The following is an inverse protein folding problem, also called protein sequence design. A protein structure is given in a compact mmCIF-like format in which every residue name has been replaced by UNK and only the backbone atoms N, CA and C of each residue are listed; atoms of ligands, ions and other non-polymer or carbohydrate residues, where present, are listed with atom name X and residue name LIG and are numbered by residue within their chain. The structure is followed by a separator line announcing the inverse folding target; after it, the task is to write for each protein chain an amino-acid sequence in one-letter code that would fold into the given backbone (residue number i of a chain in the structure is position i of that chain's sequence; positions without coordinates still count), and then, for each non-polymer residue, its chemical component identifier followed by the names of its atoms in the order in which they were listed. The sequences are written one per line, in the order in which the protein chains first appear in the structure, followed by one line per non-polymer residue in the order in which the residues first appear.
data_IF_470001373978
#
_entry.id   IF_470001373978
#
_cell.length_a   1.000
_cell.length_b   1.000
_cell.length_c   1.000
_cell.angle_alpha   90.00
_cell.angle_beta   90.00
_cell.angle_gamma   90.00
#
_symmetry.space_group_name_H-M   'P 1'
#
loop_
_entity.id
_entity.type
_entity.pdbx_description
1 polymer ?
#
# COMPACT_ATOMS: atom_id res chain seq x y z
N UNK A 1 8.31 -5.44 -15.93
CA UNK A 1 8.65 -4.43 -14.30
C UNK A 1 7.02 -4.26 -13.98
N UNK A 2 7.49 -4.09 -12.29
CA UNK A 2 7.17 -4.50 -11.21
C UNK A 2 7.47 -3.01 -10.33
N UNK A 3 6.04 -2.32 -9.67
CA UNK A 3 6.53 -1.25 -9.38
C UNK A 3 6.79 -1.93 -7.56
N UNK A 4 7.65 -1.38 -6.84
CA UNK A 4 8.30 -1.24 -5.32
C UNK A 4 8.50 -2.87 -4.88
N UNK A 5 7.55 -3.73 -5.77
CA UNK A 5 8.40 -5.00 -4.95
C UNK A 5 8.44 -6.04 -6.25
N UNK A 6 9.47 -6.54 -6.78
CA UNK A 6 9.52 -7.86 -7.78
C UNK A 6 9.85 -9.24 -6.91
N UNK A 7 10.25 -10.55 -7.78
CA UNK A 7 10.70 -11.52 -7.18
C UNK A 7 12.28 -11.21 -6.87
N UNK A 8 13.02 -10.30 -7.09
CA UNK A 8 14.32 -10.26 -6.89
C UNK A 8 14.78 -9.02 -5.33
N UNK A 9 13.52 -8.62 -5.00
CA UNK A 9 13.26 -7.89 -3.57
C UNK A 9 13.77 -8.67 -2.78
N UNK A 10 14.65 -7.95 -1.72
CA UNK A 10 15.09 -9.06 -0.10
C UNK A 10 14.40 -8.58 0.81
N UNK A 11 13.31 -8.74 0.72
CA UNK A 11 11.99 -8.34 2.12
C UNK A 11 12.67 -8.79 4.06
N UNK A 12 12.82 -8.00 4.50
CA UNK A 12 12.66 -8.17 5.63
C UNK A 12 11.41 -8.23 6.74
N UNK A 13 11.10 -8.99 7.82
CA UNK A 13 10.20 -8.91 8.22
C UNK A 13 10.50 -8.09 9.67
N UNK A 14 9.61 -7.10 10.07
CA UNK A 14 10.40 -6.74 11.79
C UNK A 14 8.86 -7.31 12.53
N UNK A 15 9.38 -7.44 13.89
CA UNK A 15 8.15 -8.61 14.53
C UNK A 15 7.61 -9.93 13.85
N UNK A 16 8.69 -10.49 13.00
CA UNK A 16 8.86 -11.74 12.26
C UNK A 16 8.57 -12.68 13.71
N UNK A 17 9.27 -13.04 14.79
CA UNK A 17 8.69 -13.98 15.58
C UNK A 17 7.64 -13.50 16.77
N UNK A 18 6.56 -12.51 16.14
CA UNK A 18 5.29 -12.20 16.54
C UNK A 18 4.40 -13.16 15.99
N UNK A 19 3.16 -13.85 16.51
CA UNK A 19 2.00 -14.12 15.59
C UNK A 19 1.91 -14.06 14.30
N UNK A 20 1.42 -12.98 14.37
CA UNK A 20 1.11 -11.77 12.89
C UNK A 20 2.22 -12.15 12.37
N UNK A 21 3.49 -11.92 12.62
CA UNK A 21 4.36 -11.49 11.62
C UNK A 21 5.32 -12.93 11.39
N UNK A 22 4.73 -13.67 11.98
CA UNK A 22 5.26 -15.08 11.53
C UNK A 22 4.32 -15.85 10.88
N UNK A 23 3.04 -15.56 10.82
CA UNK A 23 1.98 -16.16 9.89
C UNK A 23 2.15 -16.02 9.12
N UNK A 24 2.04 -14.17 8.50
CA UNK A 24 2.64 -13.89 7.25
C UNK A 24 3.84 -13.79 6.45
N UNK A 25 4.91 -13.78 7.15
CA UNK A 25 6.38 -14.28 6.61
C UNK A 25 5.96 -15.69 6.03
N UNK A 26 5.05 -16.79 6.71
CA UNK A 26 5.66 -17.81 6.21
C UNK A 26 4.50 -18.02 4.74
N UNK A 27 3.53 -16.92 4.82
CA UNK A 27 2.49 -17.05 3.45
C UNK A 27 3.42 -16.60 2.53
N UNK A 28 4.01 -15.33 2.83
CA UNK A 28 5.10 -14.75 2.18
C UNK A 28 5.72 -16.18 1.47
N UNK A 29 6.82 -16.31 1.91
CA UNK A 29 7.71 -17.58 1.72
C UNK A 29 7.18 -18.36 0.88
N UNK A 30 6.02 -18.91 0.91
CA UNK A 30 4.89 -20.11 0.38
C UNK A 30 4.58 -19.12 -1.05
N UNK A 31 4.46 -18.26 -1.25
CA UNK A 31 4.16 -17.50 -2.64
C UNK A 31 5.40 -17.00 -3.23
N UNK A 32 6.78 -17.53 -2.95
CA UNK A 32 7.97 -16.77 -3.45
C UNK A 32 8.12 -15.64 -3.58
N UNK A 33 7.69 -14.72 -2.17
CA UNK A 33 8.64 -13.68 -1.54
C UNK A 33 9.83 -13.92 -1.32
N UNK A 34 11.17 -13.49 -2.04
CA UNK A 34 12.23 -13.49 -1.18
C UNK A 34 12.53 -12.54 0.35
N UNK A 35 11.82 -13.61 1.02
CA UNK A 35 12.21 -12.80 2.56
C UNK A 35 13.45 -13.75 3.22
N UNK A 36 14.08 -12.91 3.54
CA UNK A 36 15.91 -12.89 3.79
C UNK A 36 15.96 -13.01 5.41
N UNK A 37 15.22 -12.62 6.14
CA UNK A 37 15.36 -12.18 7.80
C UNK A 37 14.51 -11.48 8.15
N UNK A 38 14.34 -11.89 9.66
CA UNK A 38 13.75 -10.77 10.23
C UNK A 38 14.03 -10.00 11.83
N UNK A 39 13.77 -9.00 12.17
CA UNK A 39 13.90 -8.37 13.16
C UNK A 39 13.19 -8.71 14.51
N UNK A 40 13.95 -8.60 15.53
CA UNK A 40 12.72 -8.59 16.81
C UNK A 40 14.25 -8.69 18.05
N UNK A 41 13.89 -7.04 18.82
CA UNK A 41 14.81 -7.34 19.52
C UNK A 41 14.60 -7.98 20.91
N UNK A 42 16.23 -8.58 21.34
CA UNK A 42 16.33 -9.42 22.31
C UNK A 42 15.85 -10.84 21.37
N UNK A 43 15.95 -11.11 20.27
CA UNK A 43 16.29 -12.52 19.84
C UNK A 43 16.97 -12.38 18.33
N UNK A 44 18.16 -11.58 19.00
CA UNK A 44 19.40 -11.41 17.27
C UNK A 44 20.18 -13.02 17.40
N UNK A 45 20.42 -13.50 16.27
CA UNK A 45 21.30 -14.78 16.61
C UNK A 45 20.25 -15.75 16.49
N UNK A 46 19.00 -15.54 16.77
CA UNK A 46 18.07 -16.78 16.46
C UNK A 46 17.62 -17.08 15.28
N UNK A 47 16.85 -18.10 15.27
CA UNK A 47 16.15 -18.64 13.67
C UNK A 47 14.57 -18.35 14.02
N UNK A 48 14.29 -18.35 13.23
CA UNK A 48 12.76 -18.13 12.76
C UNK A 48 12.19 -18.90 11.27
N UNK A 49 11.34 -19.62 11.12
CA UNK A 49 11.24 -20.17 9.61
C UNK A 49 12.08 -20.02 8.61
N UNK A 50 13.35 -20.85 9.28
CA UNK A 50 14.53 -20.93 8.73
C UNK A 50 15.51 -19.78 8.26
N UNK A 51 15.25 -18.70 8.67
CA UNK A 51 15.42 -17.40 8.41
C UNK A 51 16.32 -17.00 10.08
N UNK A 52 17.53 -16.20 9.46
CA UNK A 52 18.16 -15.55 10.68
C UNK A 52 17.24 -14.07 10.82
N UNK A 53 17.18 -14.35 12.65
CA UNK A 53 16.70 -13.04 13.23
C UNK A 53 17.90 -12.21 13.92
N UNK A 54 17.65 -10.83 13.98
CA UNK A 54 18.50 -10.03 13.78
C UNK A 54 17.65 -9.30 14.92
N UNK A 55 18.99 -8.39 15.94
CA UNK A 55 18.08 -7.73 17.02
C UNK A 55 17.90 -5.97 16.27
N UNK A 56 18.52 -5.62 15.40
CA UNK A 56 18.38 -4.25 14.37
C UNK A 56 18.22 -4.94 12.80
N UNK A 57 17.45 -3.42 12.24
CA UNK A 57 16.87 -3.81 11.02
C UNK A 57 18.69 -3.16 10.22
N UNK A 58 19.64 -2.47 11.07
CA UNK A 58 20.62 -2.12 9.99
C UNK A 58 21.56 -3.19 10.47
N UNK A 59 21.68 -3.87 11.38
CA UNK A 59 22.60 -5.38 10.98
C UNK A 59 22.03 -6.51 10.54
N UNK A 60 20.70 -6.22 10.30
CA UNK A 60 19.94 -7.28 9.13
C UNK A 60 20.52 -6.86 7.90
N UNK A 61 20.32 -5.43 7.27
CA UNK A 61 20.49 -5.41 6.00
C UNK A 61 21.76 -5.30 5.56
N UNK A 62 22.67 -5.03 6.89
CA UNK A 62 24.08 -5.22 6.28
C UNK A 62 25.07 -6.72 5.76
N UNK A 63 24.25 -7.79 6.88
CA UNK A 63 24.35 -9.39 6.24
C UNK A 63 23.43 -9.74 5.23
N UNK A 64 22.44 -9.14 4.86
CA UNK A 64 21.13 -9.73 3.97
C UNK A 64 21.27 -8.84 2.41
N UNK A 65 21.75 -7.39 2.64
CA UNK A 65 21.27 -6.71 1.81
C UNK A 65 19.94 -6.38 1.34
N UNK A 66 19.11 -6.77 1.99
CA UNK A 66 17.50 -6.24 2.39
C UNK A 66 17.50 -4.62 1.85
N UNK A 67 16.29 -4.92 1.00
CA UNK A 67 16.32 -3.37 0.22
C UNK A 67 14.56 -3.30 0.82
N UNK A 68 13.94 -4.12 1.24
CA UNK A 68 12.41 -3.39 1.70
C UNK A 68 12.27 -4.37 2.84
N UNK A 69 11.32 -3.48 3.72
CA UNK A 69 10.87 -3.87 5.27
C UNK A 69 9.32 -4.00 4.97
N UNK A 70 8.77 -4.80 5.95
CA UNK A 70 7.53 -5.53 5.65
C UNK A 70 7.77 -5.17 7.63
N UNK A 71 6.34 -4.41 7.87
CA UNK A 71 6.31 -4.05 9.70
C UNK A 71 5.12 -4.77 9.91
N UNK A 72 4.94 -5.93 11.08
CA UNK A 72 3.93 -6.04 12.07
C UNK A 72 3.83 -5.72 13.80
N UNK A 73 4.98 -4.84 13.92
CA UNK A 73 5.21 -4.11 14.74
C UNK A 73 3.99 -3.56 15.39
N UNK A 74 3.36 -4.02 16.65
CA UNK A 74 2.46 -2.98 17.47
C UNK A 74 2.47 -1.16 17.12
N UNK A 75 1.34 -0.99 17.58
CA UNK A 75 1.10 0.48 17.43
C UNK A 75 2.27 1.20 18.11
N UNK A 76 2.33 0.86 19.47
CA UNK A 76 3.09 1.54 20.41
C UNK A 76 4.39 2.07 20.03
N UNK A 77 5.03 0.87 19.36
CA UNK A 77 6.82 0.57 18.41
C UNK A 77 6.49 1.05 17.63
N UNK A 78 5.48 1.07 16.35
CA UNK A 78 5.59 1.21 15.04
C UNK A 78 6.54 2.23 14.27
N UNK A 79 6.19 3.27 14.83
CA UNK A 79 6.88 4.85 14.34
C UNK A 79 8.32 4.51 14.39
N UNK A 80 8.91 3.78 15.85
CA UNK A 80 10.46 3.99 16.14
C UNK A 80 11.08 3.19 15.02
N UNK A 81 10.19 1.54 14.76
CA UNK A 81 10.46 0.75 13.73
C UNK A 81 10.45 1.34 12.27
N UNK A 82 9.49 2.14 12.09
CA UNK A 82 9.69 2.67 10.69
C UNK A 82 11.12 3.83 10.25
N UNK A 83 11.12 4.35 11.56
CA UNK A 83 12.54 5.32 11.54
C UNK A 83 13.30 4.31 11.40
N UNK A 84 13.40 3.17 12.27
CA UNK A 84 14.90 2.53 11.74
C UNK A 84 14.94 2.13 10.60
N UNK A 85 13.73 1.63 10.05
CA UNK A 85 14.37 0.82 8.47
C UNK A 85 14.41 2.28 7.89
N UNK A 86 14.14 3.62 7.84
CA UNK A 86 14.53 4.53 7.36
C UNK A 86 16.20 5.00 7.48
N UNK A 87 16.56 4.93 8.67
CA UNK A 87 18.14 5.03 9.35
C UNK A 87 18.65 3.78 8.79
N UNK A 88 18.59 2.86 8.33
CA UNK A 88 18.98 1.34 8.28
C UNK A 88 19.56 1.31 6.15
N UNK A 89 18.72 2.70 5.73
CA UNK A 89 18.82 2.34 4.12
C UNK A 89 18.03 1.53 3.51
N UNK A 90 17.09 1.23 4.21
CA UNK A 90 15.69 0.38 3.29
C UNK A 90 14.93 1.42 2.08
N UNK A 91 14.66 1.03 1.33
CA UNK A 91 14.07 1.64 -0.25
C UNK A 91 12.36 1.72 0.31
N UNK A 92 12.09 0.84 0.64
CA UNK A 92 10.28 0.48 0.66
C UNK A 92 10.22 -0.03 2.39
N UNK A 93 9.23 0.61 3.25
CA UNK A 93 8.87 0.23 4.29
C UNK A 93 7.50 0.00 3.90
N UNK A 94 6.92 -1.29 4.35
CA UNK A 94 5.23 -1.35 4.44
C UNK A 94 4.92 -1.25 6.25
N UNK A 95 3.88 -0.75 6.40
CA UNK A 95 3.56 -0.81 7.75
C UNK A 95 2.30 -1.04 7.66
N UNK A 96 2.34 -2.36 8.61
CA UNK A 96 0.80 -3.11 8.55
C UNK A 96 -0.06 -2.39 10.03
N UNK A 97 0.54 -1.92 10.87
CA UNK A 97 -0.33 -1.40 11.84
C UNK A 97 -1.10 -0.76 11.95
N UNK A 98 -2.25 -0.88 12.52
CA UNK A 98 -3.38 -0.01 12.79
C UNK A 98 -3.26 0.82 13.90
N UNK A 99 -3.75 1.64 13.68
CA UNK A 99 -4.28 2.42 15.59
C UNK A 99 -2.84 3.15 15.86
N UNK A 100 -1.65 4.01 15.03
CA UNK A 100 -0.79 4.55 15.12
C UNK A 100 -1.27 5.92 15.30
N UNK A 101 -0.44 6.60 16.57
CA UNK A 101 -1.13 7.69 16.61
C UNK A 101 -0.63 8.65 15.88
N UNK A 102 -1.33 9.59 15.11
CA UNK A 102 -1.32 10.52 14.11
C UNK A 102 0.19 11.76 14.28
N UNK A 103 0.19 11.69 15.82
CA UNK A 103 1.29 12.61 16.41
C UNK A 103 2.78 11.68 15.99
N UNK A 104 2.88 10.54 15.93
CA UNK A 104 4.29 9.85 15.76
C UNK A 104 4.21 9.83 14.23
N UNK A 105 2.86 9.54 13.47
CA UNK A 105 3.34 9.92 12.01
C UNK A 105 3.67 10.91 11.41
N UNK A 106 3.59 12.17 11.91
CA UNK A 106 3.82 13.53 11.84
C UNK A 106 5.59 13.00 12.03
N UNK A 107 6.18 12.46 13.34
CA UNK A 107 7.27 12.25 13.41
C UNK A 107 8.08 11.55 12.59
N UNK A 108 7.71 10.59 11.87
CA UNK A 108 8.03 9.60 11.12
C UNK A 108 8.21 10.79 9.20
N UNK A 109 7.30 11.20 9.10
CA UNK A 109 7.71 12.35 8.13
C UNK A 109 8.47 13.11 7.92
N UNK A 110 8.53 13.40 9.43
CA UNK A 110 9.95 15.14 9.41
C UNK A 110 11.03 14.41 9.80
N UNK A 111 11.18 12.70 9.88
CA UNK A 111 12.40 12.02 10.20
C UNK A 111 13.16 11.68 9.04
N UNK A 112 11.80 11.10 7.87
CA UNK A 112 12.06 10.66 6.42
C UNK A 112 12.64 11.86 6.03
N UNK A 113 11.90 13.19 5.98
CA UNK A 113 12.38 14.38 5.16
C UNK A 113 13.93 14.85 5.61
N UNK A 114 15.14 14.21 6.26
CA UNK A 114 15.92 14.22 6.70
C UNK A 114 16.64 14.07 5.57
N UNK A 115 16.61 12.82 4.66
CA UNK A 115 16.85 12.09 4.02
C UNK A 115 16.82 12.33 2.40
N UNK A 116 17.54 13.16 1.69
CA UNK A 116 18.05 13.60 0.45
C UNK A 116 16.48 12.49 -0.48
N UNK A 117 15.86 13.02 -1.46
CA UNK A 117 14.53 12.59 -2.13
C UNK A 117 15.42 10.99 -2.80
N UNK A 118 16.69 11.03 -3.42
CA UNK A 118 16.92 10.25 -4.06
C UNK A 118 17.26 8.72 -3.39
N UNK A 119 17.39 8.90 -1.89
CA UNK A 119 17.72 8.17 -0.70
C UNK A 119 16.91 8.20 0.29
N UNK A 120 16.07 8.84 0.03
CA UNK A 120 14.43 8.59 0.91
C UNK A 120 13.70 7.34 0.54
N UNK A 121 13.47 6.91 1.69
CA UNK A 121 12.79 5.80 1.89
C UNK A 121 10.94 6.08 1.31
N UNK A 122 10.89 4.73 1.01
CA UNK A 122 9.03 5.26 0.52
C UNK A 122 8.35 4.23 1.68
N UNK A 123 7.91 5.01 2.23
CA UNK A 123 6.33 4.53 3.07
C UNK A 123 5.06 4.16 2.52
N UNK A 124 4.72 2.68 2.46
CA UNK A 124 3.32 2.22 2.27
C UNK A 124 2.52 2.24 3.55
N UNK A 125 1.45 2.73 4.02
CA UNK A 125 0.54 2.80 4.98
C UNK A 125 1.20 4.05 5.86
N UNK A 126 0.63 3.49 7.33
CA UNK A 126 0.16 2.67 8.40
C UNK A 126 -1.22 2.27 7.55
N UNK A 127 -1.42 1.48 8.67
CA UNK A 127 -3.18 0.85 8.22
C UNK A 127 -3.22 0.33 7.23
N UNK A 128 -2.36 -0.29 6.17
CA UNK A 128 -2.94 -1.13 5.28
C UNK A 128 -2.66 -2.93 4.78
N UNK A 129 -3.32 -3.10 3.56
CA UNK A 129 -2.98 -4.31 3.27
C UNK A 129 -1.50 -4.63 2.55
N UNK A 130 -1.23 -3.83 2.10
CA UNK A 130 0.58 -3.73 1.68
C UNK A 130 0.58 -3.43 0.10
N UNK A 131 1.61 -4.46 -0.20
CA UNK A 131 1.89 -4.53 -1.67
C UNK A 131 1.88 -6.15 -2.16
N UNK A 132 1.79 -6.10 -3.57
CA UNK A 132 1.92 -7.03 -4.26
C UNK A 132 1.59 -6.96 -5.71
N UNK A 133 3.01 -7.66 -6.33
CA UNK A 133 3.00 -7.89 -8.09
C UNK A 133 2.52 -9.44 -7.79
N UNK A 134 1.43 -9.47 -8.86
CA UNK A 134 1.35 -11.16 -8.65
C UNK A 134 2.00 -11.78 -9.60
N UNK A 135 2.36 -13.32 -8.84
CA UNK A 135 3.04 -14.24 -9.62
C UNK A 135 4.43 -13.98 -9.05
N UNK A 136 4.98 -12.59 -8.51
CA UNK A 136 6.63 -12.27 -8.21
C UNK A 136 6.62 -12.01 -6.91
N UNK A 137 5.90 -11.37 -6.53
CA UNK A 137 6.31 -11.23 -4.39
C UNK A 137 5.03 -10.35 -4.47
N UNK A 138 4.59 -10.50 -2.75
CA UNK A 138 3.98 -9.46 -2.09
C UNK A 138 4.68 -9.60 -0.79
N UNK A 139 4.14 -8.00 -0.08
CA UNK A 139 4.54 -8.09 1.21
C UNK A 139 3.28 -7.25 2.45
N UNK A 140 3.06 -7.87 2.87
CA UNK A 140 1.83 -7.60 3.64
C UNK A 140 0.77 -8.67 3.84
N UNK A 141 -1.00 -8.79 3.82
CA UNK A 141 -1.98 -9.18 4.27
C UNK A 141 -3.06 -9.97 3.13
N UNK A 142 -2.31 -9.58 1.99
CA UNK A 142 -3.38 -9.43 1.34
C UNK A 142 -3.25 -10.75 0.75
N UNK A 143 -4.11 -11.75 -0.06
CA UNK A 143 -4.64 -13.46 -0.27
C UNK A 143 -3.91 -13.06 -1.45
N UNK A 144 -2.91 -13.99 -1.68
CA UNK A 144 -2.46 -13.48 -3.24
C UNK A 144 -3.23 -14.55 -4.32
N UNK A 145 -3.57 -15.55 -4.04
CA UNK A 145 -4.72 -16.59 -5.12
C UNK A 145 -5.77 -15.57 -5.38
N UNK A 146 -6.34 -14.21 -4.78
CA UNK A 146 -7.08 -14.17 -5.44
C UNK A 146 -6.65 -12.67 -7.18
N UNK A 147 -5.44 -12.57 -7.04
CA UNK A 147 -4.66 -11.65 -7.92
C UNK A 147 -4.05 -12.81 -9.13
N UNK A 148 -4.22 -12.07 -10.46
CA UNK A 148 -3.80 -13.03 -11.50
C UNK A 148 -2.93 -11.61 -12.03
N UNK A 149 -1.88 -12.70 -12.92
CA UNK A 149 -0.56 -11.40 -13.18
C UNK A 149 -1.39 -10.51 -14.96
N UNK A 150 -1.14 -9.38 -15.00
CA UNK A 150 -1.77 -8.99 -16.16
C UNK A 150 -1.15 -7.21 -15.99
N UNK A 151 -2.03 -6.44 -16.34
CA UNK A 151 -1.42 -5.00 -16.70
C UNK A 151 -2.26 -3.79 -16.16
N UNK A 152 -3.00 -4.12 -15.03
CA UNK A 152 -4.12 -3.19 -14.47
C UNK A 152 -3.18 -2.90 -13.26
N UNK A 153 -2.73 -1.54 -12.91
CA UNK A 153 -2.62 -1.25 -11.44
C UNK A 153 -3.40 -1.04 -10.21
N UNK A 154 -3.37 -1.38 -9.47
CA UNK A 154 -4.83 -1.03 -8.17
C UNK A 154 -3.82 -0.30 -7.17
N UNK A 155 -4.59 0.95 -6.62
CA UNK A 155 -3.91 1.99 -5.61
C UNK A 155 -5.27 2.25 -4.79
N UNK A 156 -5.51 1.79 -3.09
CA UNK A 156 -6.43 2.05 -2.75
C UNK A 156 -5.89 2.10 -1.32
N UNK A 157 -6.78 2.47 -0.45
CA UNK A 157 -7.04 3.08 0.76
C UNK A 157 -7.42 1.86 1.97
N UNK A 158 -8.31 1.00 1.23
CA UNK A 158 -9.37 -0.07 1.64
C UNK A 158 -8.50 -1.44 1.30
N UNK A 159 -8.45 -2.12 2.38
CA UNK A 159 -7.52 -3.60 1.67
C UNK A 159 -8.65 -4.44 1.24
N UNK A 160 -9.82 -4.61 1.93
CA UNK A 160 -11.16 -5.22 1.14
C UNK A 160 -11.12 -4.95 0.14
N UNK A 161 -11.46 -4.06 -0.13
CA UNK A 161 -12.59 -3.21 -1.61
C UNK A 161 -11.23 -3.14 -2.74
N UNK A 162 -9.80 -3.00 -2.23
CA UNK A 162 -9.09 -3.23 -3.19
C UNK A 162 -9.08 -5.01 -3.36
N UNK A 163 -9.20 -6.02 -2.80
CA UNK A 163 -9.54 -7.28 -2.97
C UNK A 163 -10.32 -7.94 -3.94
N UNK A 164 -11.72 -7.21 -3.43
CA UNK A 164 -12.59 -7.00 -4.25
C UNK A 164 -12.73 -7.02 -5.97
N UNK A 165 -12.23 -5.27 -5.83
CA UNK A 165 -11.69 -5.08 -7.35
C UNK A 165 -10.35 -6.55 -8.10
N UNK A 166 -9.55 -6.61 -7.32
CA UNK A 166 -8.88 -7.67 -7.69
C UNK A 166 -9.40 -8.93 -8.59
N UNK A 167 -10.31 -9.39 -7.58
CA UNK A 167 -10.97 -10.80 -7.88
C UNK A 167 -12.34 -10.46 -8.95
N UNK A 168 -12.67 -9.41 -8.97
CA UNK A 168 -13.84 -9.09 -10.17
C UNK A 168 -13.43 -9.25 -11.40
N UNK A 169 -11.95 -8.77 -11.16
CA UNK A 169 -11.00 -8.35 -12.73
C UNK A 169 -10.67 -9.77 -12.50
N UNK A 170 -9.94 -10.44 -11.84
CA UNK A 170 -9.27 -11.93 -12.05
C UNK A 170 -10.64 -12.78 -12.69
N UNK A 171 -11.75 -13.08 -12.35
CA UNK A 171 -12.99 -13.20 -13.03
C UNK A 171 -13.18 -13.21 -14.08
N UNK A 172 -12.69 -12.14 -15.10
CA UNK A 172 -12.73 -11.99 -15.89
C UNK A 172 -12.05 -11.35 -16.88
N UNK A 173 -10.65 -12.52 -16.36
CA UNK A 173 -9.52 -12.83 -17.07
C UNK A 173 -8.37 -11.66 -16.83
N UNK A 174 -8.85 -10.41 -16.70
CA UNK A 174 -8.10 -8.99 -16.41
C UNK A 174 -6.96 -9.47 -15.17
N UNK A 175 -5.78 -8.75 -15.22
CA UNK A 175 -5.06 -9.54 -14.51
C UNK A 175 -4.75 -8.13 -14.11
N UNK A 176 -3.86 -8.23 -12.82
CA UNK A 176 -3.37 -7.09 -12.33
C UNK A 176 -1.77 -7.07 -12.36
N UNK A 177 -1.09 -5.82 -12.77
CA UNK A 177 0.50 -5.49 -12.51
C UNK A 177 0.59 -5.31 -11.25
N UNK A 178 0.17 -4.43 -10.85
CA UNK A 178 0.88 -4.48 -8.97
C UNK A 178 -0.63 -3.60 -8.20
N UNK A 179 -0.57 -3.87 -6.71
CA UNK A 179 -1.81 -3.42 -5.88
C UNK A 179 -1.28 -3.13 -4.94
N UNK A 180 -1.63 -1.45 -4.23
CA UNK A 180 -0.35 -1.27 -3.45
C UNK A 180 -1.76 -0.69 -2.22
N UNK A 181 -1.64 -0.95 -1.77
CA UNK A 181 -2.93 -0.42 -0.10
C UNK A 181 -1.81 0.70 0.59
N UNK A 182 -2.23 1.89 -0.17
CA UNK A 182 -1.78 3.45 0.67
C UNK A 182 -2.44 3.67 2.11
N UNK A 183 -3.37 2.85 2.69
CA UNK A 183 -3.29 2.60 3.76
C UNK A 183 -4.55 3.69 4.31
N UNK A 184 -5.76 3.84 5.66
CA UNK A 184 -6.41 4.35 6.03
C UNK A 184 -6.67 5.46 7.01
N UNK A 185 -5.29 5.58 7.50
CA UNK A 185 -4.75 6.42 8.66
C UNK A 185 -5.01 7.97 7.48
N UNK A 186 -5.07 9.29 8.14
CA UNK A 186 -5.38 10.55 7.91
C UNK A 186 -3.96 10.96 7.47
N UNK A 187 -2.65 10.56 8.22
CA UNK A 187 -1.25 10.87 8.07
C UNK A 187 -0.67 9.23 7.55
N UNK A 188 -0.30 8.88 6.13
CA UNK A 188 0.47 7.95 5.68
C UNK A 188 1.67 8.43 4.95
N UNK A 189 2.09 7.16 4.62
CA UNK A 189 3.24 7.23 4.41
C UNK A 189 3.18 7.88 2.61
N UNK A 190 2.88 7.79 1.50
CA UNK A 190 2.32 7.72 0.59
C UNK A 190 1.07 7.99 -0.02
N UNK A 191 0.70 8.90 -0.56
CA UNK A 191 -0.48 9.52 -1.14
C UNK A 191 -1.22 8.75 -2.33
N UNK A 192 -2.07 9.10 -2.68
CA UNK A 192 -2.74 8.38 -4.02
C UNK A 192 -1.55 8.94 -5.64
N UNK A 193 -1.23 9.89 -5.38
CA UNK A 193 -0.43 10.55 -6.62
C UNK A 193 0.98 10.77 -6.53
N UNK A 194 1.02 10.07 -5.50
CA UNK A 194 2.57 9.41 -4.93
C UNK A 194 3.02 7.85 -5.98
N UNK A 195 1.35 6.92 -5.63
CA UNK A 195 1.70 5.68 -6.40
C UNK A 195 1.22 5.72 -7.92
N UNK A 196 0.46 7.07 -8.71
CA UNK A 196 -0.30 7.16 -9.74
C UNK A 196 1.16 7.80 -10.72
N UNK A 197 2.02 8.19 -10.02
CA UNK A 197 3.15 8.37 -10.82
C UNK A 197 4.01 7.22 -11.15
N UNK A 198 4.15 6.22 -10.08
CA UNK A 198 4.94 4.94 -10.49
C UNK A 198 3.84 4.39 -11.15
N UNK A 199 2.84 4.52 -11.48
CA UNK A 199 1.97 3.67 -12.51
C UNK A 199 1.90 4.01 -13.72
N UNK A 200 2.03 5.67 -13.95
CA UNK A 200 2.48 6.07 -14.99
C UNK A 200 3.68 5.83 -15.50
N UNK A 201 4.60 5.67 -14.80
CA UNK A 201 5.95 5.28 -15.24
C UNK A 201 6.86 3.98 -15.45
N UNK A 202 5.44 2.95 -15.37
CA UNK A 202 5.27 2.01 -15.36
C UNK A 202 5.08 1.28 -16.71
N UNK A 203 5.74 0.61 -17.44
CA UNK A 203 5.63 -0.03 -18.82
C UNK A 203 4.82 -1.18 -18.80
N UNK A 204 4.21 -1.74 -17.78
CA UNK A 204 3.26 -3.02 -17.37
C UNK A 204 2.57 -2.89 -17.42
N UNK A 205 1.91 -1.36 -17.16
CA UNK A 205 1.08 -0.69 -16.33
C UNK A 205 0.11 -0.56 -17.61
N UNK A 206 -1.27 -0.66 -18.22
CA UNK A 206 -1.84 0.00 -19.08
C UNK A 206 -3.26 1.21 -18.42
N UNK A 207 -3.09 0.37 -17.58
CA UNK A 207 -4.63 1.40 -16.63
C UNK A 207 -4.62 0.92 -15.20
N UNK A 208 -5.26 2.39 -14.60
CA UNK A 208 -5.01 2.10 -13.12
C UNK A 208 -6.67 2.23 -12.00
N UNK A 209 -6.67 1.29 -11.21
CA UNK A 209 -7.92 1.12 -10.28
C UNK A 209 -7.51 1.86 -9.17
N UNK A 210 -8.01 3.35 -9.04
CA UNK A 210 -8.33 3.91 -7.41
C UNK A 210 -9.28 3.87 -6.46
N UNK A 211 -9.00 3.27 -5.68
CA UNK A 211 -10.19 2.49 -4.25
C UNK A 211 -10.23 3.86 -3.53
N UNK A 212 -11.21 4.98 -3.20
CA UNK A 212 -10.73 5.72 -2.63
C UNK A 212 -12.01 5.69 -1.29
N UNK A 213 -12.27 6.77 -0.56
CA UNK A 213 -12.93 6.85 0.40
C UNK A 213 -13.36 8.33 0.77
N UNK A 214 -13.89 8.40 1.84
CA UNK A 214 -14.35 9.78 2.61
C UNK A 214 -13.31 10.68 3.29
N UNK A 215 -12.76 11.63 3.92
CA UNK A 215 -11.97 12.73 4.08
C UNK A 215 -11.20 12.60 4.03
N UNK A 216 -10.41 13.90 3.78
CA UNK A 216 -9.06 14.26 3.25
C UNK A 216 -9.08 14.66 2.04
N UNK A 217 -7.88 15.23 1.59
CA UNK A 217 -7.60 15.74 0.42
C UNK A 217 -7.34 14.80 -1.12
N UNK A 218 -7.40 13.34 -0.58
CA UNK A 218 -6.15 12.44 -1.74
C UNK A 218 -6.17 12.90 -2.89
N UNK A 219 -7.65 12.05 -2.70
CA UNK A 219 -8.13 11.83 -3.80
C UNK A 219 -8.82 13.40 -4.82
N UNK A 220 -9.00 14.52 -4.53
CA UNK A 220 -8.51 16.00 -4.94
C UNK A 220 -7.25 15.89 -5.84
N UNK A 221 -6.44 15.66 -4.63
CA UNK A 221 -5.34 16.06 -5.73
C UNK A 221 -4.81 15.18 -6.28
N UNK A 222 -5.10 13.52 -6.38
CA UNK A 222 -4.55 12.67 -7.26
C UNK A 222 -5.86 12.88 -8.96
N UNK A 223 -7.40 13.67 -8.42
CA UNK A 223 -7.66 13.95 -9.72
C UNK A 223 -6.73 14.89 -10.58
N UNK A 224 -6.50 16.22 -9.26
CA UNK A 224 -5.74 17.09 -10.69
C UNK A 224 -4.01 16.58 -11.24
N UNK A 225 -3.41 15.43 -10.38
CA UNK A 225 -2.54 14.66 -11.27
C UNK A 225 -2.99 13.88 -12.42
N UNK A 226 -3.98 13.05 -12.71
CA UNK A 226 -4.36 12.26 -13.36
C UNK A 226 -4.91 13.71 -14.90
N UNK A 227 -5.33 14.69 -14.32
CA UNK A 227 -5.86 15.33 -15.51
C UNK A 227 -4.20 16.22 -16.05
N UNK A 228 -3.63 16.75 -15.40
CA UNK A 228 -2.24 17.25 -15.57
C UNK A 228 -0.94 16.62 -16.29
N UNK A 229 -1.09 15.16 -15.57
CA UNK A 229 0.27 14.52 -15.26
C UNK A 229 -0.28 12.61 -16.50
N UNK A 230 -1.09 12.49 -16.31
CA UNK A 230 -1.59 11.00 -16.58
C UNK A 230 -1.69 10.94 -18.38
N UNK A 231 -1.45 9.75 -18.87
CA UNK A 231 -1.65 9.33 -19.91
C UNK A 231 -2.49 8.16 -19.73
N UNK A 232 -2.15 7.44 -18.45
CA UNK A 232 -2.91 5.67 -18.86
C UNK A 232 -4.38 6.17 -18.14
N UNK A 233 -5.59 5.57 -18.62
CA UNK A 233 -7.29 5.72 -18.04
C UNK A 233 -7.04 4.95 -16.65
N UNK A 234 -7.74 5.72 -15.90
CA UNK A 234 -8.07 5.78 -14.55
C UNK A 234 -9.55 5.18 -14.48
N UNK A 235 -9.66 4.05 -13.35
CA UNK A 235 -11.08 3.94 -13.25
C UNK A 235 -10.99 4.37 -11.44
N UNK A 236 -12.24 4.84 -11.09
CA UNK A 236 -11.99 5.04 -9.64
C UNK A 236 -13.66 4.86 -8.78
N UNK A 237 -13.22 3.98 -7.66
CA UNK A 237 -14.28 3.63 -6.73
C UNK A 237 -14.24 4.59 -5.32
N UNK A 238 -15.40 5.25 -5.02
CA UNK A 238 -15.22 5.85 -3.71
C UNK A 238 -16.24 5.61 -3.04
N UNK A 239 -15.65 4.93 -1.32
CA UNK A 239 -16.61 4.51 -0.73
C UNK A 239 -16.93 5.58 0.16
N UNK A 240 -18.47 4.98 0.94
CA UNK A 240 -18.95 5.76 2.10
C UNK A 240 -20.22 7.21 1.43
N UNK A 241 -20.58 7.12 -0.10
CA UNK A 241 -21.99 7.98 -0.50
C UNK A 241 -23.03 7.88 0.55
N UNK A 242 -23.08 7.15 1.58
CA UNK A 242 -24.16 6.89 2.85
C UNK A 242 -23.76 7.61 3.82
N UNK A 243 -22.16 7.83 4.19
CA UNK A 243 -22.04 8.51 5.64
C UNK A 243 -22.40 9.63 6.04
N UNK A 244 -22.75 9.77 7.30
CA UNK A 244 -23.39 10.94 8.11
C UNK A 244 -21.83 11.46 8.59
N UNK A 245 -22.00 12.93 8.12
CA UNK A 245 -21.09 14.09 8.36
C UNK A 245 -20.42 14.01 9.70
N UNK A 246 -19.57 14.09 10.27
CA UNK A 246 -18.87 13.94 11.40
C UNK A 246 -18.53 13.10 12.28
N UNK A 247 -18.98 11.85 11.43
CA UNK A 247 -19.00 10.27 12.34
C UNK A 247 -17.82 9.41 11.49
N UNK A 248 -16.98 9.08 11.90
CA UNK A 248 -15.20 8.30 11.62
C UNK A 248 -16.00 6.91 11.37
N UNK A 249 -15.81 6.22 10.14
CA UNK A 249 -15.95 5.11 9.71
C UNK A 249 -14.91 4.27 9.73
N UNK A 250 -14.60 3.53 10.70
CA UNK A 250 -13.84 2.05 10.50
C UNK A 250 -12.65 2.97 11.03
N UNK A 251 -11.95 2.98 9.51
CA UNK A 251 -10.68 3.55 9.11
C UNK A 251 -10.52 5.44 10.51
N UNK A 252 -9.14 5.47 10.73
CA UNK A 252 -9.40 6.63 11.36
C UNK A 252 -9.28 8.22 10.71
N UNK A 253 -8.98 7.73 9.17
CA UNK A 253 -8.90 8.95 7.70
C UNK A 253 -10.41 8.87 7.60
N UNK A 254 -11.46 8.07 7.46
CA UNK A 254 -12.65 8.16 7.42
C UNK A 254 -13.67 8.91 8.10
N UNK A 255 -13.68 10.37 8.09
CA UNK A 255 -14.58 11.51 8.43
C UNK A 255 -14.44 12.34 7.39
N UNK A 256 -15.78 12.82 7.53
CA UNK A 256 -16.48 14.21 6.76
C UNK A 256 -16.28 15.27 7.47
N UNK A 257 -14.96 16.19 7.72
CA UNK A 257 -14.89 17.26 8.43
C UNK A 257 -14.98 18.29 8.16
N UNK A 258 -14.32 18.65 6.34
CA UNK A 258 -14.65 19.65 6.01
C UNK A 258 -15.04 19.74 4.39
N UNK A 259 -15.63 20.70 3.60
CA UNK A 259 -16.16 20.84 2.37
C UNK A 259 -15.24 19.65 1.22
N UNK A 260 -15.90 19.38 0.52
CA UNK A 260 -15.04 18.92 -0.44
C UNK A 260 -14.27 17.00 0.04
N UNK A 261 -14.26 17.07 1.29
CA UNK A 261 -14.49 15.42 2.03
C UNK A 261 -15.06 14.41 1.82
N UNK A 262 -16.27 14.78 1.09
CA UNK A 262 -17.36 13.93 0.93
C UNK A 262 -17.57 12.83 -0.15
N UNK A 263 -17.85 11.60 -0.35
CA UNK A 263 -17.78 10.85 -0.96
C UNK A 263 -18.18 11.75 -2.46
N UNK A 264 -19.10 11.75 -2.56
CA UNK A 264 -19.95 12.70 -4.31
C UNK A 264 -19.17 13.86 -4.25
N UNK A 265 -18.88 14.70 -3.46
CA UNK A 265 -18.09 15.80 -4.05
C UNK A 265 -16.68 15.40 -4.64
N UNK A 266 -15.85 13.93 -4.12
CA UNK A 266 -14.58 13.10 -4.43
C UNK A 266 -15.16 12.49 -5.98
N UNK A 267 -16.55 11.84 -5.66
CA UNK A 267 -16.68 11.44 -7.27
C UNK A 267 -16.86 12.60 -8.60
N UNK A 268 -17.32 13.37 -8.18
CA UNK A 268 -17.32 14.90 -9.23
C UNK A 268 -16.40 15.44 -9.63
N UNK A 269 -15.45 15.64 -8.58
CA UNK A 269 -14.16 16.03 -9.03
C UNK A 269 -13.41 15.04 -9.80
N UNK A 270 -13.51 13.94 -9.91
CA UNK A 270 -12.45 12.68 -10.54
C UNK A 270 -13.36 12.72 -11.65
N UNK A 271 -14.72 12.75 -11.62
CA UNK A 271 -15.52 12.80 -12.79
C UNK A 271 -14.83 13.89 -13.67
N UNK A 272 -14.40 15.60 -13.61
CA UNK A 272 -14.15 16.14 -14.08
C UNK A 272 -12.66 16.49 -14.54
N UNK A 273 -11.83 15.47 -13.98
CA UNK A 273 -10.51 15.03 -14.38
C UNK A 273 -10.34 14.15 -15.36
N UNK A 274 -11.69 13.36 -15.73
CA UNK A 274 -12.31 12.57 -16.71
C UNK A 274 -11.26 11.09 -16.10
N UNK A 275 -11.51 10.95 -15.40
CA UNK A 275 -11.95 9.12 -14.30
C UNK A 275 -12.79 8.49 -14.72
N UNK A 276 -13.29 7.67 -15.11
CA UNK A 276 -14.49 6.73 -15.06
C UNK A 276 -14.64 6.26 -13.46
N UNK A 277 -15.81 6.58 -13.68
CA UNK A 277 -16.51 6.54 -12.33
C UNK A 277 -16.81 5.02 -11.99
N UNK A 278 -16.71 3.95 -11.16
CA UNK A 278 -17.10 2.34 -10.83
C UNK A 278 -17.95 2.88 -9.81
N UNK A 279 -19.64 2.50 -10.42
CA UNK A 279 -20.70 3.22 -9.35
C UNK A 279 -21.39 2.71 -8.59
N UNK A 280 -20.75 1.16 -8.08
CA UNK A 280 -20.94 -0.20 -6.92
C UNK A 280 -19.46 -0.84 -7.17
N UNK A 281 -19.47 -1.27 -5.84
CA UNK A 281 -18.19 -1.89 -5.38
C UNK A 281 -18.24 -3.56 -6.09
N UNK A 282 -18.96 -3.57 -6.78
CA UNK A 282 -19.79 -5.15 -7.21
C UNK A 282 -19.38 -4.78 -8.93
N UNK A 283 -19.52 -3.70 -9.38
CA UNK A 283 -18.77 -3.43 -10.94
C UNK A 283 -17.34 -3.13 -11.18
N UNK A 284 -16.29 -3.24 -10.35
CA UNK A 284 -14.90 -3.61 -11.15
C UNK A 284 -14.88 -3.67 -12.02
N UNK A 285 -15.14 -5.28 -11.87
CA UNK A 285 -14.30 -5.76 -13.01
C UNK A 285 -15.37 -5.58 -14.68
N UNK A 286 -16.78 -5.13 -14.51
CA UNK A 286 -17.28 -4.57 -15.99
C UNK A 286 -16.88 -3.51 -16.07
N UNK A 287 -16.58 -2.53 -15.38
CA UNK A 287 -15.76 -1.16 -15.42
C UNK A 287 -14.87 -1.32 -16.40
N UNK A 288 -13.81 -2.19 -15.86
CA UNK A 288 -12.26 -1.80 -15.95
C UNK A 288 -12.26 -2.64 -17.57
N UNK A 289 -13.18 -3.79 -17.35
CA UNK A 289 -13.10 -4.49 -19.16
C UNK A 289 -14.13 -3.96 -19.92
N UNK A 290 -14.43 -2.83 -19.85
CA UNK A 290 -15.29 -1.67 -20.86
C UNK A 290 -14.41 -0.33 -21.06
N UNK A 291 -13.07 -0.17 -19.99
CA UNK A 291 -12.27 0.91 -19.91
C UNK A 291 -11.22 0.51 -20.79
N UNK A 292 -10.97 -0.66 -20.84
CA UNK A 292 -9.64 -1.02 -21.55
C UNK A 292 -9.67 -2.38 -22.84
N UNK A 293 -10.82 -2.14 -23.48
CA UNK A 293 -11.33 -2.72 -24.47
C UNK A 293 -11.26 -1.79 -25.55
#
# INVERSE_FOLDING_TARGET
MAILIDSTTRVLVTGITGRIGSFHAQDMIKHGTNVVGGVTPGKGGSTHLDLPVFNTVKGAVAETGADLVVSFVPPPFAADSIMEAADAGIKTCVCIADGIPAQDMIQVKRYMRRYKEDRRMRLIGPNCAGIITPGQAFAGLMPPHIYKPGRIGIVGRSGTLGYEAASQMSERGIGVSSSIGIGGDPINGSSFKDILELFENDPETDAVVLVGEIGGPQEAEAAEYIRDHMTKPVAAYIAGLSAPKGRRMGHAGAIVSAFGESAQEKVDILKEAGVTIVPTPSSFGEVVEKMVA
#
